data_IF_442323117773
#
_entry.id   IF_442323117773
#
_cell.length_a   1.000
_cell.length_b   1.000
_cell.length_c   1.000
_cell.angle_alpha   90.00
_cell.angle_beta   90.00
_cell.angle_gamma   90.00
#
_symmetry.space_group_name_H-M   'P 1'
#
loop_
_entity.id
_entity.type
_entity.pdbx_description
1 polymer ?
#
# COMPACT_ATOMS: atom_id res chain seq x y z
N UNK A 1 8.40 28.53 1.86
CA UNK A 1 7.21 28.35 1.80
C UNK A 1 6.78 28.08 2.78
N UNK A 2 6.24 28.63 4.02
CA UNK A 2 5.94 27.90 5.00
C UNK A 2 4.55 28.48 5.65
N UNK A 3 3.71 28.78 4.79
CA UNK A 3 2.56 28.97 4.94
C UNK A 3 1.54 28.48 3.80
N UNK A 4 1.90 27.13 3.30
CA UNK A 4 1.16 26.30 2.40
C UNK A 4 0.40 25.64 3.57
N UNK A 5 -0.99 25.50 3.57
CA UNK A 5 -2.41 24.90 4.17
C UNK A 5 -1.68 23.70 4.30
N UNK A 6 -0.72 23.01 5.22
CA UNK A 6 -0.15 21.23 4.40
C UNK A 6 -0.51 20.77 4.74
N UNK A 7 -0.20 19.52 3.61
CA UNK A 7 -0.78 18.22 3.79
C UNK A 7 -2.60 18.09 5.09
N UNK A 8 -3.53 18.43 4.39
CA UNK A 8 -5.02 17.61 5.20
C UNK A 8 -5.40 16.14 4.33
N UNK A 9 -6.48 15.96 5.16
CA UNK A 9 -7.03 14.72 4.63
C UNK A 9 -7.57 15.06 3.61
N UNK A 10 -7.96 15.93 2.36
CA UNK A 10 -8.24 15.87 1.17
C UNK A 10 -7.47 15.78 0.20
N UNK A 11 -5.63 15.80 0.87
CA UNK A 11 -4.86 15.02 -0.23
C UNK A 11 -4.45 13.34 0.23
N UNK A 12 -5.10 13.02 1.17
CA UNK A 12 -5.21 11.29 1.48
C UNK A 12 -6.54 10.94 0.04
N UNK A 13 -7.12 11.66 0.45
CA UNK A 13 -8.50 11.41 -0.99
C UNK A 13 -8.12 11.70 -2.12
N UNK A 14 -7.50 12.75 -2.74
CA UNK A 14 -6.57 12.58 -4.18
C UNK A 14 -5.87 11.55 -4.08
N UNK A 15 -5.51 10.94 -3.24
CA UNK A 15 -4.12 9.78 -3.34
C UNK A 15 -5.32 8.72 -3.41
N UNK A 16 -6.16 8.19 -2.54
CA UNK A 16 -7.31 7.53 -2.91
C UNK A 16 -8.02 7.08 -4.42
N UNK A 17 -8.13 8.44 -4.70
CA UNK A 17 -8.68 8.68 -6.38
C UNK A 17 -7.56 8.21 -7.54
N UNK A 18 -6.11 8.39 -6.99
CA UNK A 18 -5.10 7.86 -8.08
C UNK A 18 -5.09 6.53 -7.86
N UNK A 19 -5.29 5.76 -6.84
CA UNK A 19 -5.44 4.62 -6.21
C UNK A 19 -6.39 3.81 -6.90
N UNK A 20 -7.45 4.17 -7.10
CA UNK A 20 -9.12 3.80 -7.24
C UNK A 20 -8.64 3.48 -9.19
N UNK A 21 -8.30 4.67 -9.64
CA UNK A 21 -7.75 4.31 -10.77
C UNK A 21 -6.85 3.54 -11.37
N UNK A 22 -5.84 3.32 -10.67
CA UNK A 22 -5.04 2.53 -11.07
C UNK A 22 -5.62 0.84 -10.76
N UNK A 23 -6.33 1.01 -9.66
CA UNK A 23 -6.71 -0.43 -9.36
C UNK A 23 -7.63 -1.09 -10.77
N UNK A 24 -8.77 -0.11 -10.86
CA UNK A 24 -9.55 -0.70 -12.12
C UNK A 24 -9.04 -0.90 -13.23
N UNK A 25 -7.89 -0.30 -14.03
CA UNK A 25 -7.46 -0.41 -15.52
C UNK A 25 -5.83 -1.11 -15.20
N UNK A 26 -4.86 -1.07 -14.16
CA UNK A 26 -3.88 -1.20 -13.90
C UNK A 26 -3.06 0.09 -14.14
N UNK A 27 -3.00 0.91 -15.15
CA UNK A 27 -2.33 2.16 -15.21
C UNK A 27 -2.59 3.33 -14.27
N UNK A 28 -1.80 4.04 -13.81
CA UNK A 28 -1.81 5.43 -13.35
C UNK A 28 -2.44 6.80 -14.00
N UNK A 29 -3.12 7.37 -13.83
CA UNK A 29 -4.27 8.62 -14.35
C UNK A 29 -3.27 9.34 -14.93
N UNK A 30 -1.87 9.60 -14.33
CA UNK A 30 -0.87 10.87 -14.50
C UNK A 30 0.70 9.77 -14.52
N UNK A 31 0.43 9.65 -15.95
CA UNK A 31 1.86 8.90 -16.69
C UNK A 31 1.88 9.61 -17.53
N UNK A 32 3.54 9.85 -17.64
CA UNK A 32 4.11 10.62 -19.15
C UNK A 32 5.91 9.87 -19.09
N UNK A 33 6.68 10.04 -19.91
CA UNK A 33 7.87 9.58 -20.04
C UNK A 33 9.07 10.93 -19.58
N UNK A 34 8.41 12.29 -19.54
CA UNK A 34 8.69 13.30 -19.26
C UNK A 34 8.24 14.07 -17.92
N UNK A 35 8.94 13.66 -16.76
CA UNK A 35 8.75 14.02 -15.64
C UNK A 35 7.53 15.43 -15.40
N UNK A 36 7.99 16.63 -16.11
CA UNK A 36 7.66 17.75 -16.22
C UNK A 36 5.74 17.85 -16.88
N UNK A 37 6.06 17.13 -17.73
CA UNK A 37 5.19 16.67 -18.56
C UNK A 37 3.71 16.23 -17.46
N UNK A 38 4.17 14.74 -16.62
CA UNK A 38 3.38 14.33 -15.75
C UNK A 38 3.17 15.40 -14.81
N UNK A 39 4.30 16.21 -14.49
CA UNK A 39 3.41 17.31 -12.98
C UNK A 39 2.62 18.26 -13.24
N UNK A 40 2.77 18.73 -14.68
CA UNK A 40 2.29 19.27 -15.44
C UNK A 40 0.83 19.03 -15.51
N UNK A 41 0.34 17.81 -15.60
CA UNK A 41 -0.78 16.92 -15.62
C UNK A 41 -1.37 16.97 -14.23
N UNK A 42 -0.46 16.22 -13.09
CA UNK A 42 -1.33 16.39 -12.05
C UNK A 42 -1.77 17.85 -11.48
N UNK A 43 -1.03 19.02 -11.82
CA UNK A 43 -1.20 20.63 -11.39
C UNK A 43 -2.51 20.98 -12.24
N UNK A 44 -2.74 20.59 -13.51
CA UNK A 44 -3.95 20.78 -14.10
C UNK A 44 -4.84 19.37 -13.58
N UNK A 45 -4.65 18.39 -13.50
CA UNK A 45 -5.94 17.27 -12.92
C UNK A 45 -6.47 16.72 -14.22
N UNK A 46 -5.06 16.78 -15.51
CA UNK A 46 -5.50 15.96 -16.73
C UNK A 46 -5.59 14.48 -16.76
N UNK A 47 -6.57 14.24 -16.86
CA UNK A 47 -6.81 12.44 -16.94
C UNK A 47 -8.11 12.26 -17.53
N UNK A 48 -8.01 10.71 -18.06
CA UNK A 48 -9.23 10.74 -19.11
C UNK A 48 -9.58 9.87 -18.86
N UNK A 49 -11.09 8.99 -19.63
CA UNK A 49 -11.69 7.35 -19.15
C UNK A 49 -11.76 6.72 -20.91
N UNK A 50 -10.94 6.94 -21.76
CA UNK A 50 -11.40 7.35 -22.97
C UNK A 50 -10.78 5.70 -23.61
N UNK A 51 -10.04 5.34 -22.94
CA UNK A 51 -9.02 3.92 -23.13
C UNK A 51 -10.28 2.75 -22.86
N UNK A 52 -9.81 1.89 -23.45
CA UNK A 52 -10.75 0.78 -24.24
C UNK A 52 -11.13 0.38 -22.65
N UNK A 53 -9.69 -0.31 -21.81
CA UNK A 53 -10.46 -0.62 -20.76
C UNK A 53 -11.21 -0.08 -19.78
N UNK A 54 -12.10 0.75 -20.14
CA UNK A 54 -13.03 1.93 -19.68
C UNK A 54 -14.25 1.55 -19.54
N UNK A 55 -14.12 0.54 -20.85
CA UNK A 55 -15.47 0.52 -21.57
C UNK A 55 -16.76 -0.43 -21.02
N UNK A 56 -16.00 -1.40 -20.05
CA UNK A 56 -16.60 -2.44 -19.64
C UNK A 56 -16.89 -2.14 -17.72
N UNK A 57 -16.37 -0.90 -17.38
CA UNK A 57 -16.48 -0.08 -16.36
C UNK A 57 -17.25 0.65 -16.02
N UNK A 58 -18.32 0.57 -15.13
CA UNK A 58 -19.17 1.25 -14.74
C UNK A 58 -19.61 2.53 -14.56
N UNK A 59 -20.71 3.74 -14.66
CA UNK A 59 -20.34 5.33 -14.53
C UNK A 59 -19.93 5.41 -12.96
N UNK A 60 -20.58 4.84 -12.19
CA UNK A 60 -20.45 4.70 -10.34
C UNK A 60 -18.72 5.04 -9.99
N UNK A 61 -17.99 4.32 -10.33
CA UNK A 61 -16.42 4.63 -9.81
C UNK A 61 -15.48 5.77 -10.69
N UNK A 62 -16.27 5.48 -12.14
CA UNK A 62 -15.81 6.73 -12.64
C UNK A 62 -16.20 7.98 -12.36
N UNK A 63 -17.19 8.47 -11.78
CA UNK A 63 -18.17 9.13 -11.05
C UNK A 63 -16.91 9.60 -9.97
N UNK A 64 -16.89 8.51 -8.91
CA UNK A 64 -16.31 9.18 -7.83
C UNK A 64 -14.64 9.16 -8.26
N UNK A 65 -13.97 8.72 -8.98
CA UNK A 65 -13.16 9.23 -9.37
C UNK A 65 -12.98 10.80 -9.47
N UNK A 66 -13.68 10.99 -10.42
CA UNK A 66 -13.92 12.29 -10.64
C UNK A 66 -14.04 13.51 -9.69
N UNK A 67 -14.73 12.95 -8.70
CA UNK A 67 -15.05 13.76 -7.20
C UNK A 67 -13.78 13.92 -6.37
N UNK A 68 -13.04 12.79 -6.59
CA UNK A 68 -12.01 12.49 -5.48
C UNK A 68 -10.30 13.58 -6.35
N UNK A 69 -10.59 13.34 -7.52
CA UNK A 69 -9.76 14.21 -8.36
C UNK A 69 -9.60 15.61 -8.97
N UNK A 70 -10.03 16.17 -7.68
CA UNK A 70 -10.75 17.76 -7.90
C UNK A 70 -9.41 18.60 -7.44
N UNK A 71 -8.87 19.45 -8.10
CA UNK A 71 -7.83 20.56 -7.69
C UNK A 71 -8.00 21.21 -6.69
N UNK A 72 -9.10 22.01 -6.21
CA UNK A 72 -9.55 22.49 -5.25
C UNK A 72 -9.90 21.75 -4.30
N UNK A 73 -9.30 21.51 -3.09
CA UNK A 73 -9.08 20.82 -1.88
C UNK A 73 -10.70 20.75 -1.28
N UNK A 74 -11.17 21.88 -1.36
CA UNK A 74 -12.38 22.49 -0.73
C UNK A 74 -13.67 22.03 -1.59
N UNK A 75 -13.60 21.80 -2.83
CA UNK A 75 -14.55 21.05 -3.74
C UNK A 75 -14.56 19.92 -3.71
N UNK A 76 -13.46 18.98 -3.53
CA UNK A 76 -12.82 17.81 -3.33
C UNK A 76 -14.13 16.86 -2.23
N UNK A 77 -14.51 16.11 -2.47
CA UNK A 77 -15.46 15.28 -1.62
C UNK A 77 -14.76 15.11 -0.15
N UNK A 78 -15.28 14.92 0.87
CA UNK A 78 -14.92 14.73 2.34
C UNK A 78 -14.86 13.12 2.41
N UNK A 79 -14.37 12.71 3.67
CA UNK A 79 -14.55 11.26 3.66
C UNK A 79 -15.57 10.37 3.47
N UNK A 80 -16.50 11.53 4.07
CA UNK A 80 -17.82 10.76 5.03
C UNK A 80 -18.72 11.00 3.76
N UNK A 81 -18.56 11.91 2.80
CA UNK A 81 -18.99 11.84 1.32
C UNK A 81 -18.94 11.19 0.53
N UNK A 82 -17.79 10.79 0.36
CA UNK A 82 -17.20 9.36 -0.80
C UNK A 82 -17.83 8.51 0.03
N UNK A 83 -17.53 8.05 1.21
CA UNK A 83 -18.33 6.29 1.48
C UNK A 83 -19.43 6.64 1.38
N UNK A 84 -20.96 7.48 1.29
CA UNK A 84 -21.89 7.71 1.11
C UNK A 84 -21.95 7.75 -0.40
N UNK A 85 -20.91 7.52 -1.25
CA UNK A 85 -21.24 7.58 -3.00
C UNK A 85 -21.82 6.43 -3.44
N UNK A 86 -22.39 6.82 -4.48
CA UNK A 86 -23.49 5.44 -5.16
C UNK A 86 -22.46 4.26 -5.48
N UNK A 87 -21.01 4.27 -5.80
CA UNK A 87 -20.35 3.71 -5.78
C UNK A 87 -20.34 2.36 -4.30
N UNK A 88 -20.44 3.14 -3.33
CA UNK A 88 -20.72 1.88 -2.01
C UNK A 88 -21.97 1.63 -1.25
N UNK A 89 -22.51 2.27 -2.18
CA UNK A 89 -24.14 2.40 -2.16
C UNK A 89 -24.87 0.45 -3.19
N UNK A 90 -23.67 0.57 -3.53
CA UNK A 90 -24.32 -1.17 -4.37
C UNK A 90 -24.11 -2.36 -3.43
N UNK A 91 -25.63 -2.07 -2.80
CA UNK A 91 -26.26 -3.39 -1.99
C UNK A 91 -25.81 -4.20 -3.46
N UNK A 92 -25.05 -5.31 -2.68
CA UNK A 92 -24.95 -6.50 -3.53
C UNK A 92 -26.01 -6.28 -3.66
N UNK A 93 -26.76 -6.39 -5.40
CA UNK A 93 -27.79 -6.95 -5.58
C UNK A 93 -27.70 -8.57 -4.63
N UNK A 94 -28.52 -9.01 -3.76
CA UNK A 94 -28.69 -10.09 -3.40
C UNK A 94 -28.41 -11.45 -3.77
N UNK A 95 -26.57 -12.10 -3.91
CA UNK A 95 -26.21 -12.96 -4.71
C UNK A 95 -26.97 -14.01 -4.68
N UNK A 96 -28.59 -14.44 -5.06
CA UNK A 96 -29.12 -15.27 -4.63
C UNK A 96 -28.50 -16.67 -4.33
N UNK A 97 -27.34 -16.42 -3.82
CA UNK A 97 -26.91 -17.73 -3.61
C UNK A 97 -27.81 -18.48 -2.44
N UNK A 98 -29.21 -17.96 -2.21
CA UNK A 98 -30.26 -18.93 -2.08
C UNK A 98 -30.35 -20.38 -2.64
N UNK A 99 -30.34 -20.36 -3.90
CA UNK A 99 -30.53 -21.41 -5.08
C UNK A 99 -28.99 -22.15 -4.53
N UNK A 100 -27.81 -21.95 -4.71
CA UNK A 100 -26.60 -22.14 -4.56
C UNK A 100 -26.55 -23.09 -2.88
N UNK A 101 -26.68 -21.96 -1.85
CA UNK A 101 -27.55 -23.32 -0.39
C UNK A 101 -28.33 -24.03 -0.37
N UNK A 102 -29.26 -24.19 -1.03
CA UNK A 102 -30.24 -25.09 -1.32
C UNK A 102 -29.57 -26.75 -1.76
N UNK A 103 -29.15 -26.09 -3.28
CA UNK A 103 -28.24 -27.36 -3.54
C UNK A 103 -27.29 -27.47 -3.16
N UNK A 104 -26.45 -26.96 -2.12
CA UNK A 104 -25.60 -27.48 -1.31
C UNK A 104 -26.05 -28.03 0.12
N UNK A 105 -27.19 -27.88 0.57
CA UNK A 105 -28.13 -28.26 1.96
C UNK A 105 -28.58 -29.52 1.29
N UNK A 106 -29.06 -29.62 0.31
CA UNK A 106 -30.11 -31.14 0.01
C UNK A 106 -29.01 -32.12 -0.05
N UNK A 107 -27.84 -32.69 -0.48
CA UNK A 107 -26.76 -33.61 -0.36
C UNK A 107 -25.61 -33.05 -0.79
N UNK A 108 -24.69 -33.31 1.00
CA UNK A 108 -23.43 -34.08 1.04
C UNK A 108 -23.10 -34.05 2.61
N UNK A 109 -22.91 -35.29 3.21
CA UNK A 109 -22.12 -35.60 4.83
C UNK A 109 -20.89 -34.94 4.05
N UNK A 110 -20.55 -34.56 2.88
CA UNK A 110 -19.24 -34.46 2.85
C UNK A 110 -19.22 -32.63 3.47
N UNK A 111 -19.58 -31.58 3.24
CA UNK A 111 -19.57 -30.30 3.45
C UNK A 111 -19.38 -29.98 4.80
N UNK A 112 -19.97 -31.26 5.46
CA UNK A 112 -20.15 -31.59 7.47
C UNK A 112 -18.46 -30.95 7.75
N UNK A 113 -17.49 -31.75 6.54
CA UNK A 113 -16.10 -31.97 6.77
C UNK A 113 -15.67 -30.68 6.16
N UNK A 114 -16.04 -30.14 5.17
CA UNK A 114 -15.51 -29.08 4.63
C UNK A 114 -15.37 -27.93 5.29
N UNK A 115 -16.88 -27.37 6.38
CA UNK A 115 -17.02 -26.75 6.79
C UNK A 115 -16.02 -26.91 8.65
N UNK A 116 -16.15 -28.33 8.52
CA UNK A 116 -14.83 -28.68 10.16
C UNK A 116 -13.49 -28.36 9.81
N UNK A 117 -13.10 -28.60 8.92
CA UNK A 117 -11.93 -28.66 8.54
C UNK A 117 -11.52 -27.16 8.06
N UNK A 118 -12.85 -26.05 7.67
CA UNK A 118 -12.36 -24.25 7.54
C UNK A 118 -12.60 -23.64 9.02
N UNK A 119 -13.24 -24.65 9.73
CA UNK A 119 -13.32 -24.09 11.57
C UNK A 119 -12.00 -24.01 11.64
N UNK A 120 -11.32 -25.69 11.93
CA UNK A 120 -10.14 -25.77 12.50
C UNK A 120 -8.85 -24.90 11.18
N UNK A 121 -8.77 -24.54 10.04
CA UNK A 121 -7.97 -23.65 9.35
C UNK A 121 -8.58 -22.43 10.49
N UNK A 122 -8.19 -22.13 11.01
CA UNK A 122 -8.37 -20.79 12.65
C UNK A 122 -7.48 -19.50 11.65
N UNK A 123 -7.81 -19.33 10.57
CA UNK A 123 -6.99 -18.14 9.95
C UNK A 123 -6.73 -17.11 10.93
N UNK A 124 -5.59 -17.41 11.02
CA UNK A 124 -4.88 -16.57 12.44
C UNK A 124 -5.39 -14.85 11.87
N UNK A 125 -6.11 -14.56 13.28
CA UNK A 125 -6.61 -12.95 12.52
C UNK A 125 -5.29 -12.16 12.54
N UNK A 126 -5.83 -11.88 10.87
CA UNK A 126 -4.49 -10.85 10.14
C UNK A 126 -4.19 -9.47 11.11
N UNK A 127 -3.42 -9.74 12.20
CA UNK A 127 -2.90 -8.43 12.61
C UNK A 127 -1.43 -8.06 12.31
N UNK A 128 -2.24 -6.58 10.95
CA UNK A 128 -1.44 -5.99 10.39
C UNK A 128 -0.51 -5.47 11.28
N UNK A 129 -0.67 -4.61 12.55
CA UNK A 129 0.14 -4.50 13.41
C UNK A 129 1.74 -5.35 13.86
N UNK A 130 1.06 -6.26 14.42
CA UNK A 130 2.46 -7.24 14.50
C UNK A 130 2.82 -7.75 13.00
N UNK A 131 1.89 -7.98 11.87
CA UNK A 131 3.28 -8.60 11.11
C UNK A 131 4.19 -7.13 10.04
N UNK A 132 3.44 -6.07 10.53
CA UNK A 132 4.17 -4.60 10.41
C UNK A 132 5.34 -4.48 10.87
N UNK A 133 5.29 -4.85 12.63
CA UNK A 133 6.72 -4.91 13.42
C UNK A 133 7.27 -5.53 12.94
N UNK A 134 7.03 -6.63 12.71
CA UNK A 134 8.00 -7.97 12.19
C UNK A 134 8.79 -8.16 11.12
N UNK A 135 7.75 -7.32 9.78
CA UNK A 135 8.84 -6.64 8.80
C UNK A 135 9.67 -5.89 8.91
N UNK A 136 9.31 -4.73 10.13
CA UNK A 136 10.43 -3.76 10.16
C UNK A 136 11.79 -4.35 10.90
N UNK A 137 11.28 -5.16 11.72
CA UNK A 137 12.31 -6.24 12.27
C UNK A 137 13.24 -7.26 12.05
N UNK A 138 12.85 -7.44 10.45
CA UNK A 138 13.15 -8.10 10.01
C UNK A 138 14.32 -7.19 8.85
N UNK A 139 13.58 -6.14 8.45
CA UNK A 139 14.52 -5.02 7.63
C UNK A 139 15.72 -4.37 8.19
N UNK A 140 15.23 -4.69 9.79
CA UNK A 140 16.75 -3.97 10.31
C UNK A 140 17.67 -4.98 10.88
N UNK A 141 16.72 -6.16 11.15
CA UNK A 141 18.06 -7.16 11.06
C UNK A 141 19.28 -7.51 10.11
N UNK A 142 17.97 -7.38 8.94
CA UNK A 142 18.69 -8.09 7.07
C UNK A 142 19.80 -6.89 6.86
N UNK A 143 19.64 -5.68 7.35
CA UNK A 143 20.48 -4.34 6.98
C UNK A 143 21.48 -4.37 8.01
N UNK A 144 21.43 -4.53 9.26
CA UNK A 144 22.55 -5.33 10.26
C UNK A 144 23.62 -6.30 9.47
N UNK A 145 23.20 -7.54 9.59
CA UNK A 145 23.54 -8.77 8.43
C UNK A 145 24.18 -8.15 6.94
N UNK A 146 23.81 -7.18 6.03
CA UNK A 146 24.26 -6.97 5.10
C UNK A 146 25.24 -6.27 5.34
N UNK A 147 25.24 -4.92 6.26
CA UNK A 147 25.92 -4.07 7.07
C UNK A 147 27.56 -4.72 7.28
N UNK A 148 27.17 -6.33 8.06
CA UNK A 148 28.26 -7.31 8.92
C UNK A 148 28.71 -7.85 7.51
N UNK A 149 28.42 -7.97 6.24
CA UNK A 149 28.68 -8.83 5.34
C UNK A 149 30.00 -8.22 4.18
N UNK A 150 29.88 -6.84 4.59
CA UNK A 150 31.17 -6.12 3.53
C UNK A 150 32.61 -6.33 4.00
N UNK A 151 32.80 -6.89 5.28
CA UNK A 151 33.95 -6.79 5.89
C UNK A 151 34.09 -8.53 6.60
N UNK A 152 34.22 -9.31 5.86
CA UNK A 152 34.95 -10.76 6.32
C UNK A 152 35.91 -10.72 5.13
N UNK A 153 37.04 -10.28 4.56
CA UNK A 153 38.12 -10.92 4.32
C UNK A 153 39.18 -9.85 4.51
N UNK A 154 39.59 -10.15 5.49
CA UNK A 154 40.77 -9.30 6.26
C UNK A 154 41.04 -9.80 7.84
N UNK A 155 41.64 -10.55 8.42
CA UNK A 155 41.91 -11.30 9.46
C UNK A 155 42.44 -9.69 10.12
N UNK A 156 41.72 -8.79 11.20
CA UNK A 156 42.44 -7.88 11.72
C UNK A 156 43.35 -8.31 12.83
N UNK A 157 44.76 -8.64 12.73
CA UNK A 157 45.50 -9.06 13.67
C UNK A 157 45.46 -8.09 15.01
N UNK A 158 44.73 -8.67 16.32
CA UNK A 158 45.26 -8.17 17.58
C UNK A 158 46.14 -7.64 17.95
N UNK A 159 46.95 -8.03 17.75
CA UNK A 159 48.64 -7.47 18.14
C UNK A 159 48.44 -6.02 17.40
N UNK A 160 48.20 -5.71 16.00
CA UNK A 160 48.36 -4.84 15.43
C UNK A 160 47.59 -3.28 16.32
N UNK A 161 46.42 -3.95 16.54
CA UNK A 161 45.22 -2.81 17.42
C UNK A 161 45.96 -2.40 18.67
N UNK A 162 46.79 -3.25 19.33
CA UNK A 162 47.47 -2.50 20.57
C UNK A 162 48.27 -1.42 20.54
N UNK A 163 49.24 -1.80 19.42
CA UNK A 163 50.01 -0.59 18.96
C UNK A 163 49.76 0.66 18.57
N UNK A 164 48.20 0.99 17.78
CA UNK A 164 47.58 2.32 17.48
C UNK A 164 46.04 2.02 16.94
N UNK A 165 45.26 2.16 18.51
CA UNK A 165 43.74 1.67 18.32
C UNK A 165 42.76 2.69 17.52
N UNK A 166 43.36 4.05 17.15
CA UNK A 166 43.22 5.13 16.26
C UNK A 166 42.74 5.03 14.79
N UNK A 167 44.13 4.19 14.06
CA UNK A 167 44.17 4.25 13.01
C UNK A 167 43.47 3.33 11.80
N UNK A 168 42.33 2.48 12.76
CA UNK A 168 41.34 1.25 11.99
C UNK A 168 39.80 2.60 11.83
N UNK A 169 39.63 2.95 10.96
CA UNK A 169 38.27 3.61 10.19
C UNK A 169 37.01 2.59 11.38
N UNK A 170 37.25 1.78 11.75
CA UNK A 170 36.13 0.86 12.30
C UNK A 170 35.91 0.92 13.61
N UNK A 171 36.95 1.03 14.47
CA UNK A 171 37.06 1.96 16.01
C UNK A 171 36.23 3.03 16.56
N UNK A 172 36.82 3.78 15.33
CA UNK A 172 36.52 5.44 15.12
C UNK A 172 34.94 5.51 15.07
N UNK A 173 34.85 4.95 14.56
CA UNK A 173 33.25 5.11 14.03
C UNK A 173 32.42 4.63 14.88
N UNK A 174 32.82 3.52 15.74
CA UNK A 174 32.07 2.87 17.27
C UNK A 174 32.16 3.82 18.42
N UNK A 175 33.41 4.65 18.66
CA UNK A 175 33.50 5.44 19.97
C UNK A 175 32.83 6.92 19.56
N UNK A 176 32.05 7.15 18.08
CA UNK A 176 31.34 8.43 18.20
C UNK A 176 29.99 7.91 17.67
N UNK A 177 29.80 6.84 18.09
CA UNK A 177 28.62 6.49 17.99
C UNK A 177 27.91 6.44 19.62
N UNK A 178 28.50 6.76 20.49
CA UNK A 178 28.20 6.55 21.64
C UNK A 178 28.26 7.83 23.07
N UNK A 179 28.50 8.87 21.90
CA UNK A 179 28.49 10.46 22.43
C UNK A 179 27.22 11.24 21.42
#
# INVERSE_FOLDING_TARGET
FDDADGYGFSCDLWACGVVMYTLLIGCPPFWHRKQMIMLRNIMEGKYTFNSPEWQDISEAPKDLIRKLLVLNPNERLTVDEALEHPFFNIKMFDQDIAPLKRTLSACSSKFNQISKLAKQIKVRPFNARKNFLYAILVVRVVIRLLQLLPCSTGKISIQLVKQDPYRHKILRKVSESWL
#
